data_IF_964030966915
#
_entry.id   IF_964030966915
#
_cell.length_a   1.000
_cell.length_b   1.000
_cell.length_c   1.000
_cell.angle_alpha   90.00
_cell.angle_beta   90.00
_cell.angle_gamma   90.00
#
_symmetry.space_group_name_H-M   'P 1'
#
loop_
_entity.id
_entity.type
_entity.pdbx_description
1 polymer ?
#
# COMPACT_ATOMS: atom_id res chain seq x y z
N UNK A 1 6.89 -23.30 -43.16
CA UNK A 1 5.93 -23.14 -42.05
C UNK A 1 6.65 -23.16 -40.96
N UNK A 2 7.85 -24.59 -40.97
CA UNK A 2 8.47 -25.09 -39.93
C UNK A 2 9.30 -23.47 -39.14
N UNK A 3 10.15 -22.52 -40.31
CA UNK A 3 10.83 -21.46 -39.52
C UNK A 3 9.71 -20.79 -39.29
N UNK A 4 9.01 -20.08 -39.61
CA UNK A 4 7.84 -19.16 -38.75
C UNK A 4 7.02 -19.40 -37.85
N UNK A 5 7.18 -20.94 -37.23
CA UNK A 5 7.00 -21.17 -35.82
C UNK A 5 8.06 -21.01 -34.99
N UNK A 6 9.33 -21.19 -35.38
CA UNK A 6 10.54 -20.83 -34.92
C UNK A 6 10.39 -19.95 -34.27
N UNK A 7 10.13 -18.64 -35.21
CA UNK A 7 10.62 -17.69 -35.20
C UNK A 7 9.77 -16.66 -34.06
N UNK A 8 8.54 -17.53 -34.28
CA UNK A 8 6.74 -16.58 -33.59
C UNK A 8 7.63 -17.57 -31.85
N UNK A 9 7.92 -18.59 -31.34
CA UNK A 9 8.42 -19.31 -30.40
C UNK A 9 9.46 -18.77 -29.69
N UNK A 10 10.58 -17.94 -30.38
CA UNK A 10 11.21 -17.50 -30.18
C UNK A 10 11.10 -16.15 -29.48
N UNK A 11 10.82 -14.87 -30.42
CA UNK A 11 10.00 -13.93 -30.21
C UNK A 11 8.92 -14.23 -29.19
N UNK A 12 7.96 -14.48 -28.50
CA UNK A 12 7.28 -15.07 -27.26
C UNK A 12 8.29 -15.17 -25.77
N UNK A 13 9.30 -16.01 -26.34
CA UNK A 13 10.18 -16.17 -25.52
C UNK A 13 10.97 -15.17 -24.75
N UNK A 14 11.71 -14.44 -25.82
CA UNK A 14 11.98 -13.14 -25.55
C UNK A 14 11.45 -11.77 -25.35
N UNK A 15 9.88 -11.76 -25.22
CA UNK A 15 8.62 -10.66 -24.81
C UNK A 15 8.68 -11.12 -23.09
N UNK A 16 8.76 -12.56 -22.83
CA UNK A 16 8.26 -13.03 -21.90
C UNK A 16 9.52 -12.82 -20.67
N UNK A 17 10.94 -12.84 -21.18
CA UNK A 17 12.25 -12.64 -20.09
C UNK A 17 12.38 -11.18 -20.00
N UNK A 18 12.19 -10.54 -20.98
CA UNK A 18 11.70 -8.65 -21.39
C UNK A 18 11.14 -7.76 -19.70
N UNK A 19 10.39 -8.40 -19.54
CA UNK A 19 9.58 -8.18 -17.91
C UNK A 19 10.24 -7.98 -16.70
N UNK A 20 11.32 -8.55 -16.70
CA UNK A 20 12.46 -7.83 -15.57
C UNK A 20 12.57 -6.45 -15.85
N UNK A 21 12.09 -5.82 -15.01
CA UNK A 21 12.38 -4.34 -15.11
C UNK A 21 13.06 -3.67 -14.21
N UNK A 22 14.75 -4.45 -14.64
CA UNK A 22 15.98 -4.09 -13.41
C UNK A 22 15.41 -2.55 -12.67
N UNK A 23 16.23 -2.73 -11.67
CA UNK A 23 16.89 -1.94 -10.66
C UNK A 23 16.87 -0.65 -11.24
N UNK A 24 16.82 0.66 -11.05
CA UNK A 24 17.21 1.80 -11.69
C UNK A 24 18.93 1.85 -11.19
N UNK A 25 19.71 1.79 -12.62
CA UNK A 25 21.06 1.64 -12.04
C UNK A 25 21.48 3.07 -12.10
N UNK A 26 20.78 4.56 -12.20
CA UNK A 26 21.03 5.84 -12.32
C UNK A 26 20.20 6.29 -11.70
N UNK A 27 20.77 7.11 -11.09
CA UNK A 27 19.77 8.28 -9.82
C UNK A 27 21.00 9.31 -9.61
N UNK A 28 20.34 10.28 -8.53
CA UNK A 28 20.78 11.52 -8.27
C UNK A 28 21.70 11.15 -7.19
N UNK A 29 23.11 11.97 -6.89
CA UNK A 29 23.89 11.43 -5.48
C UNK A 29 23.57 12.23 -4.48
N UNK A 30 22.61 11.59 -3.38
CA UNK A 30 22.22 13.00 -2.38
C UNK A 30 23.34 12.39 -1.46
N UNK A 31 23.55 13.72 -0.38
CA UNK A 31 24.20 13.25 0.80
C UNK A 31 23.91 12.28 1.93
N UNK A 32 24.18 11.72 2.05
CA UNK A 32 23.73 10.95 3.23
C UNK A 32 23.72 11.99 4.72
N UNK A 33 23.21 11.53 5.73
CA UNK A 33 23.66 12.20 6.79
C UNK A 33 24.62 12.05 7.68
N UNK A 34 25.25 13.28 8.19
CA UNK A 34 25.84 13.03 9.22
C UNK A 34 25.98 12.04 10.35
N UNK A 35 27.45 11.74 10.10
CA UNK A 35 27.64 10.82 11.44
C UNK A 35 27.80 11.51 12.88
N UNK A 36 27.00 11.05 13.74
CA UNK A 36 26.48 11.48 15.39
C UNK A 36 25.41 12.18 14.94
N UNK A 37 24.48 12.64 14.11
CA UNK A 37 23.04 13.28 13.59
C UNK A 37 22.20 12.25 15.08
N UNK A 38 21.27 13.15 15.07
CA UNK A 38 20.38 12.77 16.26
C UNK A 38 19.30 12.11 15.33
N UNK A 39 18.82 10.95 15.57
CA UNK A 39 18.17 10.22 14.90
C UNK A 39 16.82 10.30 15.75
N UNK A 40 15.98 11.79 15.46
CA UNK A 40 14.93 11.90 16.55
C UNK A 40 13.68 11.10 15.75
N UNK A 41 13.81 9.46 16.44
CA UNK A 41 12.64 8.87 15.97
C UNK A 41 11.30 9.21 15.59
N UNK A 42 10.88 8.78 14.18
CA UNK A 42 9.83 9.60 13.88
C UNK A 42 8.66 9.39 14.68
N UNK A 43 8.20 10.59 14.91
CA UNK A 43 6.98 10.43 15.78
C UNK A 43 5.59 9.34 15.30
N UNK A 44 5.43 8.12 15.79
CA UNK A 44 4.93 7.06 15.67
C UNK A 44 3.22 7.47 15.58
N UNK A 45 2.44 7.63 14.29
CA UNK A 45 1.05 7.66 14.79
C UNK A 45 0.89 6.34 15.50
N UNK A 46 0.27 6.30 16.66
CA UNK A 46 -0.55 4.81 17.16
C UNK A 46 -2.11 4.92 17.18
N UNK A 47 -2.47 4.24 16.09
CA UNK A 47 -4.08 4.79 15.79
C UNK A 47 -5.05 3.53 17.10
N UNK A 48 -6.34 4.27 17.36
CA UNK A 48 -7.15 3.30 18.35
C UNK A 48 -7.94 3.09 17.41
N UNK A 49 -8.47 2.20 18.05
CA UNK A 49 -9.50 0.82 17.53
C UNK A 49 -10.99 1.31 17.46
N UNK A 50 -12.23 0.99 17.05
CA UNK A 50 -13.38 1.73 16.77
C UNK A 50 -13.72 1.61 18.05
N UNK A 51 -14.65 2.93 18.60
CA UNK A 51 -15.73 3.30 19.49
C UNK A 51 -17.10 2.10 19.16
N UNK A 52 -17.56 2.11 20.14
CA UNK A 52 -19.36 1.24 20.39
C UNK A 52 -20.12 2.65 19.89
N UNK A 53 -21.03 2.29 19.08
CA UNK A 53 -22.03 3.60 18.96
C UNK A 53 -21.17 4.57 17.62
N UNK A 54 -20.28 4.60 17.46
CA UNK A 54 -19.14 5.28 16.29
C UNK A 54 -20.24 5.32 14.93
N UNK A 55 -20.43 6.67 14.61
CA UNK A 55 -20.90 6.65 13.08
C UNK A 55 -20.38 5.74 12.08
N UNK A 56 -21.10 5.51 10.73
CA UNK A 56 -20.38 5.23 9.50
C UNK A 56 -19.23 5.94 9.24
N UNK A 57 -19.13 7.15 9.35
CA UNK A 57 -18.39 7.92 8.84
C UNK A 57 -16.94 7.71 9.46
N UNK A 58 -17.17 7.93 11.02
CA UNK A 58 -16.23 7.86 12.05
C UNK A 58 -15.30 6.66 11.73
N UNK A 59 -16.12 5.34 11.53
CA UNK A 59 -15.26 3.81 11.36
C UNK A 59 -14.50 4.11 10.27
N UNK A 60 -15.19 4.47 9.44
CA UNK A 60 -14.32 4.29 7.77
C UNK A 60 -13.14 5.81 7.85
N UNK A 61 -13.51 6.64 8.66
CA UNK A 61 -12.30 7.78 8.87
C UNK A 61 -11.07 7.04 9.68
N UNK A 62 -11.66 6.41 10.68
CA UNK A 62 -10.48 5.65 11.77
C UNK A 62 -9.66 4.76 11.05
N UNK A 63 -10.65 3.72 10.24
CA UNK A 63 -10.00 2.62 9.48
C UNK A 63 -8.68 2.80 8.47
N UNK A 64 -8.87 4.45 7.76
CA UNK A 64 -7.99 4.81 6.77
C UNK A 64 -6.96 5.59 7.77
N UNK A 65 -7.52 5.99 8.72
CA UNK A 65 -5.83 6.67 9.71
C UNK A 65 -5.59 5.78 10.39
N UNK A 66 -5.82 4.46 10.58
CA UNK A 66 -5.51 3.57 10.93
C UNK A 66 -4.29 2.66 9.73
N UNK A 67 -4.21 3.21 8.60
CA UNK A 67 -3.22 2.56 7.95
C UNK A 67 -1.98 3.49 7.96
N UNK A 68 -2.22 4.48 8.94
CA UNK A 68 -0.58 5.26 8.87
C UNK A 68 -0.23 4.28 10.42
N UNK A 69 -0.65 3.77 11.38
CA UNK A 69 0.18 3.00 12.13
C UNK A 69 1.19 2.26 11.69
N UNK A 70 2.19 2.66 12.15
CA UNK A 70 3.71 1.20 11.68
C UNK A 70 3.89 -0.04 12.18
N UNK A 71 2.83 -0.19 12.73
CA UNK A 71 2.44 -1.97 13.05
C UNK A 71 2.86 -2.65 12.23
N UNK A 72 3.42 -3.68 12.21
CA UNK A 72 4.00 -4.84 11.35
C UNK A 72 2.50 -5.43 11.05
N UNK A 73 1.95 -5.67 11.97
CA UNK A 73 0.18 -6.70 12.39
C UNK A 73 -1.03 -5.85 11.52
N UNK A 74 -0.47 -4.45 11.54
CA UNK A 74 -1.49 -3.88 11.30
C UNK A 74 -3.15 -3.99 12.28
N UNK A 75 -2.97 -4.70 12.99
CA UNK A 75 -3.75 -5.04 14.61
C UNK A 75 -4.84 -4.17 14.42
N UNK A 76 -4.44 -2.60 14.59
CA UNK A 76 -5.66 -1.92 14.61
C UNK A 76 -6.77 -1.37 13.29
N UNK A 77 -5.90 -1.97 12.37
CA UNK A 77 -6.42 -1.73 10.83
C UNK A 77 -7.64 -2.55 10.93
N UNK A 78 -7.11 -4.19 11.13
CA UNK A 78 -8.37 -5.02 11.07
C UNK A 78 -9.65 -5.03 12.03
N UNK A 79 -8.87 -3.97 13.35
CA UNK A 79 -10.21 -4.15 14.06
C UNK A 79 -11.77 -3.10 13.75
N UNK A 80 -11.43 -2.46 12.64
CA UNK A 80 -12.23 -2.08 11.61
C UNK A 80 -13.44 -2.81 10.88
N UNK A 81 -12.80 -3.77 10.17
CA UNK A 81 -13.47 -4.94 9.29
C UNK A 81 -14.10 -5.61 9.95
N UNK A 82 -15.29 -5.77 9.34
CA UNK A 82 -16.12 -6.74 9.54
C UNK A 82 -15.32 -8.42 9.56
N UNK A 83 -15.97 -9.08 10.35
CA UNK A 83 -15.05 -10.62 10.21
C UNK A 83 -14.73 -11.27 8.84
N UNK A 84 -16.07 -11.41 7.95
CA UNK A 84 -16.04 -11.80 7.23
C UNK A 84 -14.66 -11.22 5.95
N UNK A 85 -14.31 -9.95 6.42
CA UNK A 85 -13.43 -9.06 5.39
C UNK A 85 -11.82 -8.59 5.76
N UNK A 86 -11.49 -9.39 7.30
CA UNK A 86 -10.15 -9.59 7.83
C UNK A 86 -9.25 -10.20 6.70
N UNK A 87 -9.67 -11.63 6.30
CA UNK A 87 -9.30 -12.06 5.66
C UNK A 87 -8.96 -12.13 4.01
N UNK A 88 -9.37 -11.05 3.36
CA UNK A 88 -9.90 -10.75 2.57
C UNK A 88 -8.59 -9.14 2.06
N UNK A 89 -8.68 -8.60 3.12
CA UNK A 89 -7.73 -7.33 3.05
C UNK A 89 -6.34 -8.07 2.39
N UNK A 90 -5.70 -7.35 1.55
CA UNK A 90 -4.56 -7.47 1.17
C UNK A 90 -3.40 -6.33 0.91
N UNK A 91 -2.98 -5.70 2.64
CA UNK A 91 -2.40 -4.77 2.42
C UNK A 91 -1.14 -4.87 2.14
N UNK A 92 -0.58 -5.69 1.96
CA UNK A 92 1.12 -6.05 1.54
C UNK A 92 1.33 -6.64 0.58
N UNK A 93 0.17 -6.73 -0.37
CA UNK A 93 -0.06 -7.34 -1.87
C UNK A 93 -0.23 -6.34 -2.64
N UNK A 94 -1.38 -4.71 -2.41
CA UNK A 94 -1.75 -4.14 -3.32
C UNK A 94 -1.10 -2.66 -3.28
N UNK A 95 -0.92 -1.81 -4.41
CA UNK A 95 -0.34 -0.51 -4.48
C UNK A 95 -1.09 0.15 -2.75
N UNK A 96 -0.02 1.17 -2.76
CA UNK A 96 -0.47 2.02 -1.83
C UNK A 96 -0.55 3.01 -2.25
N UNK A 97 -1.39 3.58 -1.91
CA UNK A 97 -2.35 4.96 -2.04
C UNK A 97 -2.28 5.85 -1.33
N UNK A 98 -1.36 7.22 -1.36
CA UNK A 98 -1.33 8.40 -0.54
C UNK A 98 -2.36 9.51 -0.82
N UNK A 99 -2.68 9.95 -0.29
CA UNK A 99 -3.69 11.30 -0.15
C UNK A 99 -2.77 12.29 0.34
N UNK A 100 -2.77 13.83 -0.12
CA UNK A 100 -2.69 15.11 0.17
C UNK A 100 -3.88 15.72 1.15
N UNK A 101 -3.53 16.24 2.09
CA UNK A 101 -4.23 16.89 2.24
C UNK A 101 -5.43 15.81 3.46
N UNK A 102 -6.93 16.75 4.10
CA UNK A 102 -7.94 16.07 5.28
C UNK A 102 -8.94 15.16 4.22
N UNK A 103 -9.27 13.75 4.30
CA UNK A 103 -10.03 13.51 3.85
C UNK A 103 -11.60 13.64 3.74
N UNK A 104 -11.96 14.06 2.71
CA UNK A 104 -13.67 14.12 2.35
C UNK A 104 -14.48 12.98 2.32
N UNK A 105 -15.78 13.03 3.24
CA UNK A 105 -16.60 12.03 3.34
C UNK A 105 -17.75 12.51 2.70
N UNK A 106 -18.44 11.86 1.48
CA UNK A 106 -19.88 11.78 1.03
C UNK A 106 -20.56 10.16 1.26
N UNK A 107 -21.63 9.91 2.25
CA UNK A 107 -22.28 9.22 2.16
C UNK A 107 -22.71 8.85 0.60
N UNK A 108 -23.11 7.90 -0.06
CA UNK A 108 -23.98 7.74 -1.57
C UNK A 108 -25.06 6.80 -0.82
N UNK A 109 -26.25 7.56 -1.24
CA UNK A 109 -27.10 6.91 -0.88
C UNK A 109 -27.51 5.78 -2.05
N UNK A 110 -27.83 4.81 -1.73
CA UNK A 110 -28.61 3.46 -3.05
C UNK A 110 -29.73 3.74 -4.01
N UNK A 111 -30.16 4.78 -4.81
CA UNK A 111 -31.26 4.97 -5.48
C UNK A 111 -30.97 3.92 -6.53
#
# INVERSE_FOLDING_TARGET
MRRRALVAVLATAVALLAGCGGLPTTGPVVEGRVLGDVVNEPVRVVAVGPVDGASQEAVVRGFLRAGEDADETHATGKSFLAPQSVDLWRWSSADVVVYDGDLSFRQVDED
#
